data_IF_552810663405
#
_entry.id   IF_552810663405
#
_cell.length_a   1.000
_cell.length_b   1.000
_cell.length_c   1.000
_cell.angle_alpha   90.00
_cell.angle_beta   90.00
_cell.angle_gamma   90.00
#
_symmetry.space_group_name_H-M   'P 1'
#
loop_
_entity.id
_entity.type
_entity.pdbx_description
1 polymer ?
#
# COMPACT_ATOMS: atom_id res chain seq x y z
N UNK A 1 -42.54 15.87 -36.85
CA UNK A 1 -41.16 15.05 -36.66
C UNK A 1 -40.19 15.69 -36.40
N UNK A 2 -39.29 15.85 -35.86
CA UNK A 2 -38.12 16.26 -34.90
C UNK A 2 -37.00 15.07 -34.32
N UNK A 3 -35.67 15.24 -34.70
CA UNK A 3 -34.94 14.38 -33.98
C UNK A 3 -33.81 15.52 -33.14
N UNK A 4 -33.08 15.32 -32.10
CA UNK A 4 -32.63 15.86 -31.12
C UNK A 4 -31.98 14.97 -30.42
N UNK A 5 -30.76 15.43 -29.63
CA UNK A 5 -30.36 15.40 -28.82
C UNK A 5 -28.72 14.87 -29.01
N UNK A 6 -28.17 14.90 -30.13
CA UNK A 6 -26.98 15.43 -30.71
C UNK A 6 -26.39 13.91 -30.96
N UNK A 7 -26.86 12.87 -30.86
CA UNK A 7 -26.89 11.19 -31.71
C UNK A 7 -27.59 11.39 -33.36
N UNK A 8 -27.44 10.60 -33.72
CA UNK A 8 -27.89 9.90 -34.88
C UNK A 8 -28.93 8.95 -35.08
N UNK A 9 -30.09 9.01 -36.02
CA UNK A 9 -30.52 7.94 -36.14
C UNK A 9 -31.89 8.79 -36.87
N UNK A 10 -33.11 7.36 -36.87
CA UNK A 10 -33.93 7.44 -38.04
C UNK A 10 -35.17 7.00 -37.43
N UNK A 11 -36.39 7.41 -38.23
CA UNK A 11 -37.89 8.06 -37.44
C UNK A 11 -39.09 7.24 -38.42
N UNK A 12 -39.51 6.39 -38.46
CA UNK A 12 -40.75 6.12 -39.66
C UNK A 12 -41.96 6.14 -39.31
N UNK A 13 -42.74 5.87 -39.55
CA UNK A 13 -44.28 5.86 -39.13
C UNK A 13 -45.49 4.66 -40.01
N UNK A 14 -46.21 4.15 -39.16
CA UNK A 14 -47.43 3.60 -39.65
C UNK A 14 -48.57 4.38 -39.39
N UNK A 15 -49.76 4.66 -40.51
CA UNK A 15 -49.22 4.76 -41.72
C UNK A 15 -48.19 5.21 -42.12
N UNK A 16 -47.33 4.54 -43.40
CA UNK A 16 -46.42 5.39 -44.27
C UNK A 16 -46.73 7.05 -44.46
N UNK A 17 -45.34 7.43 -44.37
CA UNK A 17 -45.74 8.97 -44.43
C UNK A 17 -44.38 9.80 -44.02
N UNK A 18 -43.62 9.18 -42.95
CA UNK A 18 -42.80 9.92 -42.18
C UNK A 18 -41.55 9.02 -42.28
N UNK A 19 -40.57 9.21 -42.74
CA UNK A 19 -39.62 8.91 -42.49
C UNK A 19 -37.84 9.74 -42.78
N UNK A 20 -37.96 10.16 -41.11
CA UNK A 20 -37.01 11.42 -40.66
C UNK A 20 -35.71 10.90 -40.87
N UNK A 21 -34.25 11.11 -41.04
CA UNK A 21 -34.21 12.52 -41.30
C UNK A 21 -35.01 13.44 -42.81
N UNK A 22 -35.19 12.61 -43.55
CA UNK A 22 -35.55 12.65 -44.82
C UNK A 22 -36.98 13.39 -45.20
N UNK A 23 -38.32 12.31 -44.75
CA UNK A 23 -39.63 13.39 -44.73
C UNK A 23 -40.41 13.53 -44.08
N UNK A 24 -39.83 14.33 -42.83
CA UNK A 24 -40.17 14.63 -41.56
C UNK A 24 -42.20 15.47 -40.87
N UNK A 25 -42.18 15.77 -41.73
CA UNK A 25 -43.82 16.08 -42.01
C UNK A 25 -44.63 15.47 -43.24
N UNK A 26 -45.62 14.85 -42.64
CA UNK A 26 -47.01 14.89 -43.85
C UNK A 26 -48.34 14.76 -43.29
N UNK A 27 -49.49 14.68 -44.09
CA UNK A 27 -50.55 14.99 -43.34
C UNK A 27 -51.25 13.46 -43.75
N UNK A 28 -52.27 12.82 -42.48
CA UNK A 28 -52.97 11.71 -42.35
C UNK A 28 -54.41 12.01 -42.56
N UNK A 29 -55.68 11.43 -43.48
CA UNK A 29 -56.73 11.42 -42.70
C UNK A 29 -57.11 11.36 -41.32
N UNK A 30 -58.42 12.43 -41.23
CA UNK A 30 -58.94 12.96 -40.07
C UNK A 30 -59.27 11.41 -39.00
N UNK A 31 -58.83 11.18 -37.88
CA UNK A 31 -59.06 10.33 -37.26
C UNK A 31 -58.43 9.24 -37.01
N UNK A 32 -56.93 9.34 -38.11
CA UNK A 32 -56.01 7.82 -38.31
C UNK A 32 -55.29 8.25 -37.25
N UNK A 33 -55.07 7.20 -36.36
CA UNK A 33 -53.83 6.74 -35.77
C UNK A 33 -52.34 6.33 -36.04
N UNK A 34 -51.13 7.27 -36.08
CA UNK A 34 -50.42 7.45 -36.76
C UNK A 34 -49.56 6.36 -35.24
N UNK A 35 -48.48 5.72 -35.64
CA UNK A 35 -47.62 4.97 -34.95
C UNK A 35 -46.07 5.53 -35.63
N UNK A 36 -44.98 5.28 -34.54
CA UNK A 36 -43.70 5.94 -34.74
C UNK A 36 -42.54 4.55 -34.35
N UNK A 37 -41.70 4.35 -34.96
CA UNK A 37 -40.66 3.59 -34.71
C UNK A 37 -38.94 4.14 -34.90
N UNK A 38 -38.83 4.25 -34.14
CA UNK A 38 -37.15 5.06 -33.80
C UNK A 38 -36.02 3.44 -34.17
N UNK A 39 -34.97 3.83 -34.94
CA UNK A 39 -33.58 3.14 -35.23
C UNK A 39 -32.45 3.88 -34.99
N UNK A 40 -31.46 3.82 -33.71
CA UNK A 40 -30.24 4.53 -33.70
C UNK A 40 -29.59 3.94 -35.11
N UNK A 41 -28.87 4.90 -35.57
CA UNK A 41 -27.43 4.61 -36.32
C UNK A 41 -26.31 4.38 -35.14
N UNK A 42 -25.28 3.29 -36.19
CA UNK A 42 -24.29 2.90 -35.33
C UNK A 42 -23.90 4.30 -34.57
N UNK A 43 -23.05 3.49 -33.42
CA UNK A 43 -22.84 4.21 -32.40
C UNK A 43 -23.67 5.44 -31.58
N UNK A 44 -24.88 5.17 -31.34
CA UNK A 44 -25.93 5.55 -30.85
C UNK A 44 -26.78 5.14 -30.45
N UNK A 45 -27.91 5.39 -29.48
CA UNK A 45 -28.74 5.32 -28.70
C UNK A 45 -29.77 6.29 -28.51
N UNK A 46 -31.11 5.26 -28.57
CA UNK A 46 -32.92 5.83 -28.95
C UNK A 46 -32.71 6.29 -27.64
N UNK A 47 -33.17 7.71 -26.81
CA UNK A 47 -33.23 7.91 -25.36
C UNK A 47 -35.13 8.12 -25.07
N UNK A 48 -36.46 8.26 -26.49
CA UNK A 48 -36.84 8.20 -26.02
C UNK A 48 -37.45 9.43 -26.54
N UNK A 49 -39.06 9.42 -26.74
CA UNK A 49 -40.27 10.29 -27.66
C UNK A 49 -39.86 11.86 -26.49
N UNK A 50 -40.54 12.73 -27.32
CA UNK A 50 -40.91 13.89 -26.59
C UNK A 50 -42.17 14.63 -27.76
N UNK A 51 -43.14 15.19 -26.66
CA UNK A 51 -44.34 15.87 -27.47
C UNK A 51 -45.65 15.39 -26.78
N UNK A 52 -45.99 14.63 -27.84
CA UNK A 52 -47.62 13.68 -27.26
C UNK A 52 -47.34 12.71 -26.47
N UNK A 53 -45.57 12.21 -26.34
CA UNK A 53 -45.61 10.82 -26.29
C UNK A 53 -44.11 11.46 -25.67
N UNK A 54 -43.98 9.90 -24.35
CA UNK A 54 -42.92 10.27 -23.56
C UNK A 54 -42.45 8.82 -23.35
N UNK A 55 -40.98 9.30 -22.97
CA UNK A 55 -40.33 7.87 -22.66
C UNK A 55 -39.89 7.09 -23.99
N UNK A 56 -39.06 5.91 -23.45
CA UNK A 56 -38.97 4.97 -24.63
C UNK A 56 -39.50 4.03 -25.13
N UNK A 57 -41.28 3.91 -24.77
CA UNK A 57 -42.10 3.13 -25.13
C UNK A 57 -42.74 3.28 -26.79
N UNK A 58 -43.83 2.47 -26.94
CA UNK A 58 -44.53 2.79 -28.41
C UNK A 58 -44.67 4.35 -28.36
N UNK A 59 -45.02 5.06 -29.32
CA UNK A 59 -45.72 6.36 -29.74
C UNK A 59 -46.48 6.24 -30.57
N UNK A 60 -47.95 6.35 -30.19
CA UNK A 60 -48.93 6.72 -31.27
C UNK A 60 -49.83 7.91 -31.02
N UNK A 61 -49.77 8.48 -32.15
CA UNK A 61 -50.85 9.81 -31.64
C UNK A 61 -52.13 10.07 -33.06
N UNK A 62 -53.03 10.58 -32.53
CA UNK A 62 -54.12 10.90 -33.08
C UNK A 62 -54.04 12.63 -33.55
N UNK A 63 -54.63 12.73 -34.63
CA UNK A 63 -54.84 14.42 -34.52
C UNK A 63 -53.45 15.17 -34.98
N UNK A 64 -53.47 16.29 -34.95
CA UNK A 64 -52.15 17.52 -35.60
C UNK A 64 -51.36 17.31 -34.13
N UNK A 65 -50.07 16.78 -34.30
CA UNK A 65 -49.06 16.42 -33.44
C UNK A 65 -47.84 16.67 -33.58
N UNK A 66 -47.00 17.43 -33.20
CA UNK A 66 -44.92 17.38 -33.14
C UNK A 66 -44.72 16.59 -31.82
N UNK A 67 -43.91 15.63 -32.44
CA UNK A 67 -43.11 14.78 -32.01
C UNK A 67 -41.84 14.55 -32.35
N UNK A 68 -41.17 14.69 -31.13
CA UNK A 68 -39.40 14.75 -31.42
C UNK A 68 -38.82 13.03 -30.91
N UNK A 69 -38.20 12.58 -31.29
CA UNK A 69 -37.04 11.54 -31.09
C UNK A 69 -35.77 11.92 -30.66
N UNK A 70 -35.13 11.72 -29.63
CA UNK A 70 -33.85 12.10 -28.73
C UNK A 70 -33.33 10.64 -29.11
N UNK A 71 -31.76 10.85 -29.89
CA UNK A 71 -31.05 10.03 -29.91
C UNK A 71 -29.35 10.64 -29.33
N UNK A 72 -28.60 9.86 -28.20
CA UNK A 72 -27.33 10.42 -28.29
C UNK A 72 -26.21 9.24 -28.67
N UNK A 73 -25.14 10.04 -28.54
CA UNK A 73 -24.07 8.99 -28.82
C UNK A 73 -23.75 8.26 -27.47
N UNK A 74 -23.55 7.27 -27.67
CA UNK A 74 -22.65 6.27 -26.94
C UNK A 74 -21.68 7.05 -25.88
N UNK A 75 -21.58 6.26 -24.97
CA UNK A 75 -20.12 6.76 -24.10
C UNK A 75 -19.30 5.98 -24.65
N UNK A 76 -17.93 6.51 -25.41
CA UNK A 76 -16.80 6.00 -25.94
C UNK A 76 -16.18 5.16 -24.95
N UNK A 77 -16.73 3.94 -25.48
CA UNK A 77 -16.68 2.70 -24.73
C UNK A 77 -14.97 2.33 -24.48
N UNK A 78 -14.27 2.46 -23.04
CA UNK A 78 -13.12 1.98 -22.49
C UNK A 78 -12.96 0.64 -22.18
N UNK A 79 -11.70 -0.08 -22.12
CA UNK A 79 -11.63 -1.42 -21.63
C UNK A 79 -11.03 -0.74 -20.34
N UNK A 80 -11.34 -1.40 -19.48
CA UNK A 80 -10.75 -1.82 -17.68
C UNK A 80 -9.88 -2.46 -17.94
N UNK A 81 -8.90 -2.12 -17.54
CA UNK A 81 -7.82 -3.56 -17.38
C UNK A 81 -7.28 -3.78 -15.61
N UNK A 82 -7.70 -4.89 -15.64
CA UNK A 82 -7.74 -5.47 -13.99
C UNK A 82 -6.95 -6.64 -13.63
N UNK A 83 -6.55 -6.66 -12.55
CA UNK A 83 -5.92 -7.95 -11.68
C UNK A 83 -6.81 -8.49 -11.40
N UNK A 84 -6.33 -10.57 -11.75
CA UNK A 84 -7.39 -10.88 -11.18
C UNK A 84 -6.81 -12.32 -10.58
N UNK A 85 -5.73 -12.52 -10.81
CA UNK A 85 -4.48 -13.07 -9.62
C UNK A 85 -2.76 -12.37 -9.33
N UNK A 86 -2.52 -12.33 -9.00
CA UNK A 86 -0.71 -12.21 -9.00
C UNK A 86 -0.44 -12.89 -7.48
N UNK A 87 0.73 -14.07 -7.65
CA UNK A 87 0.90 -14.50 -6.57
C UNK A 87 0.87 -13.72 -5.23
N UNK A 88 0.61 -14.68 -4.58
CA UNK A 88 0.36 -13.99 -2.89
C UNK A 88 1.55 -14.31 -2.28
N UNK A 89 2.42 -13.32 -1.83
CA UNK A 89 3.77 -13.17 -0.98
C UNK A 89 2.52 -12.12 -0.06
N UNK A 90 2.65 -12.75 1.20
CA UNK A 90 1.47 -11.90 2.61
C UNK A 90 0.86 -10.92 2.36
N UNK A 91 0.88 -9.72 1.37
CA UNK A 91 0.16 -8.52 1.84
C UNK A 91 -0.13 -8.05 0.40
N UNK A 92 -1.16 -8.06 0.77
CA UNK A 92 -2.31 -6.96 -0.97
C UNK A 92 -1.49 -5.83 -0.94
N UNK A 93 -0.80 -6.31 -2.48
CA UNK A 93 -0.16 -4.81 -3.41
C UNK A 93 -1.50 -3.91 -3.53
N UNK A 94 -1.20 -2.47 -2.74
CA UNK A 94 -2.51 -1.16 -3.56
C UNK A 94 -2.97 -1.63 -4.68
N UNK A 95 -3.91 -1.85 -5.17
CA UNK A 95 -4.31 -1.46 -6.89
C UNK A 95 -4.06 -0.81 -7.69
N UNK A 96 -3.55 0.19 -7.60
CA UNK A 96 -2.92 1.65 -8.10
C UNK A 96 -1.53 2.00 -7.75
N UNK A 97 -0.04 1.97 -8.54
CA UNK A 97 0.03 1.53 -9.67
C UNK A 97 0.18 0.06 -9.26
N UNK A 98 -0.52 -1.08 -9.90
CA UNK A 98 -0.23 -2.23 -10.16
C UNK A 98 1.62 -2.71 -9.72
N UNK A 99 1.63 -3.62 -8.96
CA UNK A 99 3.31 -4.01 -8.16
C UNK A 99 3.39 -4.86 -8.44
N UNK A 100 4.35 -5.69 -9.31
CA UNK A 100 5.35 -6.97 -9.40
C UNK A 100 6.97 -7.02 -9.07
N UNK A 101 7.22 -8.16 -8.95
CA UNK A 101 8.83 -8.24 -8.95
C UNK A 101 9.59 -8.71 -10.26
N UNK A 102 11.00 -7.94 -10.62
CA UNK A 102 11.47 -8.44 -11.70
C UNK A 102 11.22 -10.28 -11.89
N UNK A 103 10.92 -10.40 -13.31
CA UNK A 103 10.64 -11.91 -13.51
C UNK A 103 9.20 -12.30 -12.95
N UNK A 104 8.45 -11.73 -12.31
CA UNK A 104 7.32 -11.97 -11.38
C UNK A 104 6.14 -12.03 -12.65
N UNK A 105 4.94 -12.79 -12.95
CA UNK A 105 4.11 -12.62 -13.62
C UNK A 105 2.38 -12.49 -12.39
N UNK A 106 1.48 -11.90 -13.89
CA UNK A 106 0.19 -11.70 -13.13
C UNK A 106 -1.18 -11.62 -13.74
N UNK A 107 -1.77 -12.18 -13.45
CA UNK A 107 -3.09 -12.33 -15.34
C UNK A 107 -3.95 -11.20 -14.73
N UNK A 108 -4.10 -10.61 -15.89
CA UNK A 108 -5.21 -9.56 -16.16
C UNK A 108 -6.14 -10.27 -16.91
N UNK A 109 -7.55 -9.33 -16.31
CA UNK A 109 -8.26 -8.93 -17.34
C UNK A 109 -8.99 -7.95 -17.61
N UNK A 110 -9.40 -7.80 -18.86
CA UNK A 110 -9.79 -6.79 -19.52
C UNK A 110 -11.18 -6.99 -19.64
N UNK A 111 -12.32 -5.53 -19.26
CA UNK A 111 -13.57 -5.54 -18.59
C UNK A 111 -14.11 -4.64 -19.59
N UNK A 112 -15.07 -4.77 -19.98
CA UNK A 112 -16.21 -3.85 -20.31
C UNK A 112 -17.39 -2.75 -19.48
N UNK A 113 -17.92 -1.91 -19.00
CA UNK A 113 -18.86 -2.03 -18.20
C UNK A 113 -18.83 -3.09 -17.29
N UNK A 114 -17.72 -3.59 -16.67
CA UNK A 114 -17.72 -4.85 -15.34
C UNK A 114 -17.43 -5.99 -16.07
N UNK A 115 -17.85 -6.31 -17.45
CA UNK A 115 -17.80 -7.57 -18.14
C UNK A 115 -16.90 -7.96 -18.42
N UNK A 116 -16.59 -9.39 -18.59
CA UNK A 116 -15.13 -9.38 -19.11
C UNK A 116 -15.59 -9.69 -20.56
N UNK A 117 -14.23 -9.30 -21.35
CA UNK A 117 -13.95 -9.23 -22.73
C UNK A 117 -13.16 -10.27 -23.03
N UNK A 118 -14.23 -11.19 -24.10
CA UNK A 118 -13.53 -12.75 -24.39
C UNK A 118 -12.49 -13.15 -25.08
N UNK A 119 -12.46 -12.01 -26.18
CA UNK A 119 -11.05 -11.60 -27.41
C UNK A 119 -10.55 -10.41 -27.06
N UNK A 120 -9.21 -10.57 -26.54
CA UNK A 120 -8.70 -9.50 -25.87
C UNK A 120 -7.31 -9.85 -27.01
N UNK A 121 -6.80 -8.38 -27.40
CA UNK A 121 -5.27 -7.97 -28.07
C UNK A 121 -4.65 -7.87 -26.90
N UNK A 122 -3.39 -8.41 -26.37
CA UNK A 122 -2.85 -7.80 -25.39
C UNK A 122 -1.67 -7.43 -26.24
N UNK A 123 -0.71 -6.33 -25.03
CA UNK A 123 -0.05 -5.58 -25.78
C UNK A 123 1.33 -5.28 -24.43
N UNK A 124 2.58 -5.08 -24.30
CA UNK A 124 3.38 -4.36 -23.37
C UNK A 124 4.01 -3.06 -24.65
N UNK A 125 3.52 -2.07 -24.61
CA UNK A 125 3.97 -0.65 -24.61
C UNK A 125 5.02 -0.27 -25.28
N UNK A 126 5.57 -0.60 -24.53
CA UNK A 126 7.64 -0.30 -24.49
C UNK A 126 8.36 -1.62 -25.44
N UNK A 127 7.40 -2.78 -25.43
CA UNK A 127 7.93 -4.02 -26.10
C UNK A 127 8.61 -5.16 -25.21
N UNK A 128 9.29 -5.91 -25.87
CA UNK A 128 9.60 -7.13 -24.85
C UNK A 128 10.69 -6.97 -24.15
N UNK A 129 11.43 -5.74 -24.08
CA UNK A 129 12.42 -5.52 -22.56
C UNK A 129 11.56 -5.08 -21.92
N UNK A 130 10.40 -4.55 -21.70
CA UNK A 130 9.29 -4.17 -20.84
C UNK A 130 8.35 -5.84 -19.99
N UNK A 131 8.99 -6.90 -20.24
CA UNK A 131 7.99 -7.82 -20.03
C UNK A 131 7.39 -8.31 -21.37
N UNK A 132 6.66 -9.77 -21.22
CA UNK A 132 6.04 -10.58 -21.92
C UNK A 132 4.63 -10.80 -21.86
N UNK A 133 3.96 -10.51 -22.41
CA UNK A 133 1.96 -11.24 -22.50
C UNK A 133 1.67 -12.06 -23.68
N UNK A 134 1.27 -12.96 -22.03
CA UNK A 134 0.67 -13.92 -22.88
C UNK A 134 -1.10 -13.86 -23.81
N UNK A 135 -1.22 -14.72 -24.53
CA UNK A 135 -2.82 -14.17 -25.17
C UNK A 135 -3.93 -14.26 -24.28
N UNK A 136 -3.81 -14.95 -23.12
CA UNK A 136 -4.36 -15.28 -22.24
C UNK A 136 -4.99 -13.76 -20.93
N UNK A 137 -3.74 -12.64 -20.88
CA UNK A 137 -3.55 -11.47 -20.39
C UNK A 137 -2.49 -11.76 -19.25
N UNK A 138 -1.67 -12.93 -19.44
CA UNK A 138 -0.43 -13.04 -17.68
C UNK A 138 0.47 -12.34 -18.72
N UNK A 139 1.06 -11.51 -18.02
CA UNK A 139 2.19 -10.62 -18.10
C UNK A 139 3.14 -11.34 -17.22
N UNK A 140 4.22 -11.42 -17.46
CA UNK A 140 5.57 -11.92 -16.95
C UNK A 140 6.47 -10.16 -17.39
N UNK A 141 6.83 -9.67 -15.96
CA UNK A 141 8.06 -8.70 -15.59
C UNK A 141 8.85 -9.19 -16.48
N UNK A 142 9.49 -7.60 -16.80
CA UNK A 142 11.47 -8.18 -17.00
C UNK A 142 12.12 -8.17 -16.14
N UNK A 143 13.69 -7.89 -16.59
CA UNK A 143 14.60 -8.15 -15.47
C UNK A 143 15.03 -6.52 -14.58
N UNK A 144 14.32 -5.48 -15.05
CA UNK A 144 14.36 -3.98 -15.37
C UNK A 144 13.45 -3.91 -14.20
N UNK A 145 13.85 -2.65 -13.36
CA UNK A 145 13.15 -1.88 -12.40
C UNK A 145 12.39 -1.02 -12.94
N UNK A 146 11.18 -0.34 -12.81
CA UNK A 146 10.68 0.57 -13.94
C UNK A 146 8.95 0.64 -13.67
N UNK A 147 8.75 1.88 -14.26
CA UNK A 147 6.99 1.59 -14.91
C UNK A 147 6.56 1.42 -16.45
N UNK A 148 5.99 0.29 -16.37
CA UNK A 148 5.51 -0.44 -17.55
C UNK A 148 4.07 -0.38 -17.78
N UNK A 149 3.85 -0.11 -18.98
CA UNK A 149 2.58 -0.31 -19.11
C UNK A 149 1.95 -1.52 -19.91
N UNK A 150 1.18 -1.89 -19.77
CA UNK A 150 -0.22 -2.89 -20.36
C UNK A 150 -1.30 -2.75 -20.96
N UNK A 151 -1.07 -2.79 -22.32
CA UNK A 151 -2.80 -2.16 -23.90
C UNK A 151 -3.29 -3.61 -23.72
N UNK A 152 -4.56 -3.58 -23.66
CA UNK A 152 -5.76 -4.14 -24.15
C UNK A 152 -6.23 -3.55 -24.94
N UNK A 153 -6.12 -4.04 -25.83
CA UNK A 153 -7.53 -3.97 -27.24
C UNK A 153 -8.73 -4.70 -27.40
N UNK A 154 -10.06 -4.71 -27.56
CA UNK A 154 -11.16 -5.62 -28.40
C UNK A 154 -11.01 -6.43 -29.89
N UNK A 155 -10.42 -7.52 -29.56
CA UNK A 155 -10.77 -8.59 -31.02
C UNK A 155 -12.06 -7.85 -32.33
N UNK A 156 -12.86 -7.82 -31.39
CA UNK A 156 -14.51 -7.38 -32.17
C UNK A 156 -14.44 -5.92 -32.24
N UNK A 157 -13.87 -4.57 -31.51
CA UNK A 157 -13.67 -3.62 -32.12
C UNK A 157 -12.30 -2.89 -31.46
N UNK A 158 -11.60 -3.25 -32.40
CA UNK A 158 -10.09 -2.74 -32.03
C UNK A 158 -10.33 -0.98 -31.52
N UNK A 159 -10.95 -0.02 -31.62
CA UNK A 159 -10.92 1.39 -31.23
C UNK A 159 -11.34 1.16 -30.37
N UNK A 160 -12.11 -0.21 -29.54
CA UNK A 160 -12.09 0.02 -28.01
C UNK A 160 -10.59 -0.53 -26.98
N UNK A 161 -9.90 0.43 -26.43
CA UNK A 161 -9.15 -0.14 -25.83
C UNK A 161 -8.86 0.14 -24.40
N UNK A 162 -7.70 -0.38 -23.49
CA UNK A 162 -7.58 0.22 -22.03
C UNK A 162 -6.35 -0.10 -21.77
N UNK A 163 -5.54 0.12 -20.66
CA UNK A 163 -4.36 0.17 -20.27
C UNK A 163 -4.19 0.22 -18.80
N UNK A 164 -3.06 -0.13 -18.27
CA UNK A 164 -2.93 0.11 -17.08
C UNK A 164 -1.34 0.12 -16.38
N UNK A 165 -0.78 0.55 -15.93
CA UNK A 165 0.65 0.65 -15.47
C UNK A 165 0.97 -0.45 -14.31
N UNK A 166 2.11 -1.09 -14.86
CA UNK A 166 2.33 -1.81 -13.64
C UNK A 166 4.02 -1.37 -13.03
N UNK A 167 4.23 -1.27 -11.78
CA UNK A 167 5.43 -0.93 -11.71
C UNK A 167 6.33 -2.34 -11.06
N UNK A 168 7.01 -2.54 -12.05
CA UNK A 168 8.22 -3.52 -11.29
C UNK A 168 9.33 -2.76 -10.57
N UNK A 169 9.46 -3.83 -9.29
CA UNK A 169 10.15 -3.63 -8.27
C UNK A 169 11.34 -4.85 -8.40
N UNK A 170 12.63 -4.43 -7.69
CA UNK A 170 13.82 -5.37 -7.31
C UNK A 170 13.41 -6.39 -5.74
N UNK A 171 13.70 -7.19 -6.32
CA UNK A 171 13.47 -8.46 -4.97
C UNK A 171 14.38 -8.47 -3.29
N UNK A 172 15.06 -7.00 -3.44
CA UNK A 172 15.82 -7.12 -2.41
C UNK A 172 15.99 -5.66 -1.69
N UNK A 173 14.40 -4.58 -2.36
CA UNK A 173 14.48 -3.62 -1.72
C UNK A 173 13.38 -3.91 -1.00
N UNK A 174 12.97 -3.06 -0.10
CA UNK A 174 11.40 -2.64 0.99
C UNK A 174 10.65 -1.89 0.25
N UNK A 175 9.12 -1.90 0.55
CA UNK A 175 8.52 -0.93 -0.22
C UNK A 175 7.30 -0.32 0.59
N UNK A 176 6.90 0.65 0.18
CA UNK A 176 6.09 1.77 1.31
C UNK A 176 4.62 1.15 0.76
N UNK A 177 4.12 0.49 1.95
CA UNK A 177 2.90 0.10 1.48
C UNK A 177 1.93 0.87 1.96
N UNK A 178 2.02 2.10 2.99
CA UNK A 178 1.12 3.48 2.85
C UNK A 178 0.95 3.33 4.70
N UNK A 179 1.34 2.71 5.48
CA UNK A 179 0.70 2.77 6.75
C UNK A 179 1.76 4.00 7.73
N UNK A 180 1.78 3.74 9.29
CA UNK A 180 2.73 4.82 9.85
C UNK A 180 4.05 4.53 9.32
N UNK A 181 4.67 5.74 9.69
CA UNK A 181 6.23 5.79 9.87
C UNK A 181 6.54 7.24 11.28
N UNK A 182 7.46 6.54 11.62
CA UNK A 182 7.86 7.60 12.73
C UNK A 182 9.68 8.15 12.28
N UNK A 183 9.70 9.17 11.63
CA UNK A 183 10.70 10.19 11.07
C UNK A 183 11.38 10.94 12.55
N UNK A 184 10.67 10.92 13.71
CA UNK A 184 11.36 11.67 14.77
C UNK A 184 10.37 11.25 16.08
N UNK A 185 10.78 10.02 16.38
CA UNK A 185 10.00 9.17 17.63
C UNK A 185 10.91 9.79 18.42
N UNK A 186 10.22 9.91 19.87
CA UNK A 186 10.16 10.07 20.75
C UNK A 186 11.06 8.88 21.45
N UNK A 187 11.79 8.69 22.28
CA UNK A 187 11.98 6.89 23.20
C UNK A 187 12.03 7.11 24.24
N UNK A 188 11.29 6.28 24.94
CA UNK A 188 11.09 6.05 26.67
C UNK A 188 11.72 4.76 26.87
N UNK A 189 12.82 4.55 28.14
CA UNK A 189 13.22 3.60 28.44
C UNK A 189 12.17 3.03 29.47
N UNK A 190 11.78 1.90 29.67
CA UNK A 190 10.72 1.51 31.22
C UNK A 190 12.01 0.67 31.37
N UNK A 191 12.86 0.38 32.34
CA UNK A 191 13.28 -0.11 33.12
C UNK A 191 12.71 -1.37 34.12
N UNK A 192 12.68 -2.60 33.75
CA UNK A 192 11.85 -3.92 34.69
C UNK A 192 12.69 -4.47 35.45
N UNK A 193 13.13 -3.99 36.70
CA UNK A 193 14.28 -4.36 37.51
C UNK A 193 15.16 -3.12 38.19
N UNK A 194 16.20 -4.03 39.21
CA UNK A 194 16.60 -2.87 39.98
C UNK A 194 17.80 -2.51 38.72
N UNK A 195 18.73 -1.47 38.80
CA UNK A 195 19.29 -0.61 37.99
C UNK A 195 20.59 -1.36 37.92
N UNK A 196 21.08 -2.03 39.23
CA UNK A 196 22.49 -3.17 39.03
C UNK A 196 21.85 -4.00 38.06
N UNK A 197 20.59 -4.91 38.00
CA UNK A 197 20.07 -6.08 37.45
C UNK A 197 20.42 -5.40 35.90
N UNK A 198 20.49 -4.63 35.18
CA UNK A 198 21.06 -4.11 34.01
C UNK A 198 22.50 -3.29 34.36
N UNK A 199 23.66 -3.84 34.86
CA UNK A 199 24.96 -3.24 34.39
C UNK A 199 25.64 -3.14 32.86
N UNK A 200 26.04 -1.90 32.95
CA UNK A 200 26.59 -1.51 31.44
C UNK A 200 25.18 -1.02 30.76
N UNK A 201 24.33 -1.91 30.61
CA UNK A 201 23.44 -1.39 29.85
C UNK A 201 22.60 0.09 29.68
N UNK A 202 22.26 0.39 30.86
CA UNK A 202 21.88 1.60 31.09
C UNK A 202 22.94 2.36 30.82
N UNK A 203 24.08 2.75 30.62
CA UNK A 203 25.20 3.80 29.98
C UNK A 203 25.41 3.34 28.73
N UNK A 204 25.35 2.26 28.03
CA UNK A 204 25.40 2.39 26.55
C UNK A 204 23.81 2.49 25.93
N UNK A 205 23.03 2.30 26.66
CA UNK A 205 21.62 3.06 26.15
C UNK A 205 21.83 4.87 26.00
N UNK A 206 22.38 5.31 27.10
CA UNK A 206 22.52 6.68 27.31
C UNK A 206 23.56 7.32 25.95
N UNK A 207 24.45 6.45 25.82
CA UNK A 207 25.68 6.61 25.28
C UNK A 207 24.76 6.67 23.08
N UNK A 208 24.07 5.37 22.83
CA UNK A 208 23.58 5.24 21.85
C UNK A 208 22.85 6.31 21.36
N UNK A 209 21.62 6.21 22.51
CA UNK A 209 20.41 7.92 22.25
C UNK A 209 21.43 9.30 22.20
N UNK A 210 22.24 9.53 22.87
CA UNK A 210 22.92 10.74 22.72
C UNK A 210 23.94 11.08 21.76
N UNK A 211 24.30 10.29 20.77
CA UNK A 211 25.18 10.00 19.90
C UNK A 211 24.34 9.73 18.67
N UNK A 212 23.46 8.82 18.47
CA UNK A 212 22.71 8.26 17.02
C UNK A 212 22.20 9.59 16.36
N UNK A 213 22.07 10.81 16.53
CA UNK A 213 21.50 11.70 15.57
C UNK A 213 22.94 12.22 15.20
N UNK A 214 22.50 12.54 13.77
CA UNK A 214 24.04 12.28 12.25
C UNK A 214 24.45 11.65 12.15
N UNK A 215 24.20 10.53 12.60
CA UNK A 215 24.93 8.81 12.46
C UNK A 215 24.91 8.29 11.13
N UNK A 216 25.90 7.70 10.62
CA UNK A 216 26.26 7.05 9.33
C UNK A 216 24.38 5.56 9.22
N UNK A 217 24.47 5.25 10.35
CA UNK A 217 23.42 4.30 10.35
C UNK A 217 22.26 4.56 10.77
N UNK A 218 21.76 6.19 10.92
CA UNK A 218 20.28 7.05 11.44
C UNK A 218 20.54 7.24 9.98
N UNK A 219 21.36 7.58 9.28
CA UNK A 219 21.10 8.58 8.01
C UNK A 219 20.37 7.21 7.39
N UNK A 220 20.77 5.99 7.09
CA UNK A 220 20.15 4.62 5.83
C UNK A 220 18.52 4.78 6.52
N UNK A 221 18.04 5.62 7.55
CA UNK A 221 16.77 5.43 7.67
C UNK A 221 15.85 6.57 6.46
N UNK A 222 16.26 7.47 6.26
CA UNK A 222 16.06 8.90 5.88
C UNK A 222 15.30 8.41 4.27
N UNK A 223 15.82 7.31 4.03
CA UNK A 223 15.09 6.93 2.33
C UNK A 223 13.84 6.41 2.82
N UNK A 224 13.70 6.37 3.66
CA UNK A 224 12.01 5.68 3.97
C UNK A 224 11.17 6.28 4.66
N UNK A 225 11.63 7.78 5.22
CA UNK A 225 10.80 8.77 5.50
C UNK A 225 10.16 9.39 4.64
N UNK A 226 9.97 9.29 4.25
CA UNK A 226 9.35 9.95 2.85
C UNK A 226 9.36 11.73 2.72
N UNK A 227 10.96 11.77 2.55
CA UNK A 227 11.16 13.14 2.80
C UNK A 227 11.65 13.76 3.62
N UNK A 228 11.45 13.46 5.14
CA UNK A 228 11.89 14.07 6.15
C UNK A 228 13.54 13.02 6.36
N UNK A 229 14.01 13.28 7.18
CA UNK A 229 15.23 12.90 7.95
C UNK A 229 14.35 12.50 9.82
N UNK A 230 15.46 11.39 10.12
CA UNK A 230 15.51 10.29 10.64
C UNK A 230 16.06 11.27 11.93
N UNK A 231 15.56 11.36 13.07
CA UNK A 231 15.42 11.76 14.15
C UNK A 231 15.25 11.34 15.27
N UNK A 232 16.09 10.89 16.59
CA UNK A 232 15.72 10.41 17.36
C UNK A 232 15.79 11.21 19.05
N UNK A 233 14.54 11.30 19.17
CA UNK A 233 14.46 12.40 20.80
C UNK A 233 14.34 11.38 22.14
N UNK A 234 15.41 11.70 23.03
CA UNK A 234 15.53 10.87 24.03
C UNK A 234 14.53 11.23 24.95
N UNK A 235 13.19 10.85 25.21
CA UNK A 235 12.13 11.72 26.28
C UNK A 235 12.23 10.81 27.82
N UNK A 236 13.22 10.40 28.01
CA UNK A 236 13.46 9.97 29.52
C UNK A 236 13.29 8.46 29.93
N UNK A 237 13.99 8.26 31.15
CA UNK A 237 13.59 6.81 31.22
C UNK A 237 12.81 6.19 32.62
N UNK A 238 12.13 4.83 32.97
CA UNK A 238 11.41 5.15 34.56
C UNK A 238 12.03 3.92 35.18
N UNK A 239 12.44 3.79 36.42
CA UNK A 239 12.62 2.13 36.89
C UNK A 239 12.02 2.06 37.51
N UNK A 240 11.12 0.98 37.63
CA UNK A 240 10.22 -0.39 37.46
C UNK A 240 10.64 -1.48 38.61
N UNK A 241 10.87 -1.37 39.99
CA UNK A 241 11.06 -2.37 40.60
C UNK A 241 10.65 -3.57 40.52
N UNK A 242 11.13 -4.44 39.77
CA UNK A 242 10.26 -5.83 39.64
C UNK A 242 10.40 -6.75 41.01
N UNK A 243 8.99 -7.61 41.25
CA UNK A 243 9.16 -8.49 42.16
C UNK A 243 10.25 -9.82 41.98
N UNK A 244 11.72 -9.85 41.95
CA UNK A 244 12.00 -10.86 42.18
C UNK A 244 12.80 -11.28 40.54
N UNK A 245 13.99 -11.31 40.95
CA UNK A 245 14.55 -12.17 39.35
C UNK A 245 13.79 -13.27 38.42
N UNK A 246 12.49 -13.21 38.53
CA UNK A 246 11.79 -14.33 38.30
C UNK A 246 10.38 -14.13 37.93
N UNK A 247 10.09 -12.74 37.38
CA UNK A 247 8.32 -12.63 37.02
C UNK A 247 8.20 -12.80 35.96
N UNK A 248 7.34 -13.96 35.32
CA UNK A 248 7.44 -14.09 33.86
C UNK A 248 6.60 -12.69 33.24
N UNK A 249 6.96 -12.57 32.07
CA UNK A 249 6.66 -11.13 31.18
C UNK A 249 5.28 -11.44 30.89
N UNK A 250 4.14 -11.30 31.87
CA UNK A 250 3.25 -11.80 31.34
C UNK A 250 2.51 -10.41 30.64
N UNK A 251 2.23 -9.96 29.45
CA UNK A 251 1.75 -8.97 28.88
C UNK A 251 2.27 -7.39 29.01
N UNK A 252 2.96 -7.42 28.32
CA UNK A 252 4.25 -6.19 28.20
C UNK A 252 3.29 -4.84 28.07
N UNK A 253 2.35 -5.17 26.69
CA UNK A 253 1.40 -3.83 26.79
C UNK A 253 0.86 -3.04 27.64
N UNK A 254 -0.18 -3.99 28.35
CA UNK A 254 -0.91 -3.29 29.58
C UNK A 254 0.16 -3.06 30.78
N UNK A 255 1.28 -3.52 30.41
CA UNK A 255 2.22 -3.55 31.75
C UNK A 255 2.77 -1.71 31.44
N UNK A 256 2.99 -1.50 29.99
CA UNK A 256 3.51 -0.35 29.64
C UNK A 256 2.02 0.60 30.04
N UNK A 257 1.20 0.62 29.51
CA UNK A 257 -0.17 1.48 30.03
C UNK A 257 -0.05 1.60 31.47
N UNK A 258 0.29 0.80 32.06
CA UNK A 258 -0.06 0.90 34.03
C UNK A 258 1.13 2.28 34.13
N UNK A 259 2.08 1.93 34.01
CA UNK A 259 3.42 3.02 33.99
C UNK A 259 3.30 3.79 33.63
N UNK A 260 2.57 4.07 32.51
CA UNK A 260 2.60 5.43 31.78
C UNK A 260 1.12 6.16 33.16
N UNK A 261 0.61 5.11 32.98
CA UNK A 261 -0.77 6.02 34.00
C UNK A 261 0.12 6.12 35.79
N UNK A 262 0.42 5.41 36.64
CA UNK A 262 1.16 5.36 37.74
C UNK A 262 2.07 6.75 37.67
N UNK A 263 2.68 7.23 36.85
CA UNK A 263 3.67 8.18 36.50
C UNK A 263 3.33 9.59 36.23
N UNK A 264 2.16 9.62 35.81
CA UNK A 264 1.07 10.37 35.49
C UNK A 264 0.86 10.91 34.12
N UNK A 265 2.21 9.95 33.17
CA UNK A 265 1.93 10.62 31.51
C UNK A 265 0.92 9.54 30.45
N UNK A 266 0.84 10.53 29.90
CA UNK A 266 0.12 10.72 28.73
C UNK A 266 0.18 9.70 27.76
N UNK A 267 -0.01 8.69 27.24
CA UNK A 267 0.41 7.52 25.98
C UNK A 267 0.34 8.94 25.04
N UNK A 268 1.80 7.90 23.64
CA UNK A 268 1.78 9.20 22.48
C UNK A 268 1.78 8.32 21.55
N UNK A 269 1.05 8.20 20.65
CA UNK A 269 1.92 7.69 19.08
C UNK A 269 2.87 7.62 18.83
N UNK A 270 3.15 8.81 18.86
CA UNK A 270 4.82 9.37 18.42
C UNK A 270 6.07 9.23 19.21
N UNK A 271 5.69 8.33 20.59
CA UNK A 271 7.11 7.46 21.22
C UNK A 271 6.89 6.25 21.55
N UNK A 272 7.75 5.79 21.37
CA UNK A 272 8.52 4.26 21.06
C UNK A 272 8.90 4.31 23.11
N UNK A 273 7.80 3.37 23.31
CA UNK A 273 7.58 3.02 24.56
C UNK A 273 8.73 1.83 24.68
N UNK A 274 9.81 1.36 25.24
CA UNK A 274 10.94 0.09 25.23
C UNK A 274 10.86 -0.17 26.86
N UNK A 275 10.11 -1.42 26.77
CA UNK A 275 10.24 -2.04 27.90
C UNK A 275 11.41 -3.41 27.99
N UNK A 276 12.38 -2.98 29.13
CA UNK A 276 13.60 -3.56 28.79
C UNK A 276 13.74 -4.16 30.48
N UNK A 277 13.74 -5.34 30.24
CA UNK A 277 13.58 -6.44 31.59
C UNK A 277 14.90 -6.92 31.73
N UNK A 278 14.94 -7.10 32.98
CA UNK A 278 16.10 -7.38 33.80
C UNK A 278 16.41 -9.55 33.52
N UNK A 279 15.55 -10.30 33.04
CA UNK A 279 15.55 -11.57 33.34
C UNK A 279 14.02 -12.04 32.30
N UNK A 280 15.03 -13.01 31.73
CA UNK A 280 14.08 -14.15 31.44
C UNK A 280 15.56 -15.16 30.83
N UNK A 281 14.96 -16.55 30.80
CA UNK A 281 15.47 -17.75 30.48
C UNK A 281 15.70 -17.78 29.25
N UNK A 282 15.08 -16.90 28.53
CA UNK A 282 14.90 -17.19 26.70
C UNK A 282 14.91 -15.63 26.17
N UNK A 283 15.85 -15.41 24.85
CA UNK A 283 15.94 -14.20 24.70
C UNK A 283 14.57 -13.50 23.33
N UNK A 284 14.46 -12.67 24.30
CA UNK A 284 13.12 -11.95 23.26
C UNK A 284 13.65 -10.55 22.82
N UNK A 285 13.12 -10.11 21.70
CA UNK A 285 12.99 -8.85 20.99
C UNK A 285 12.37 -8.98 19.69
N UNK A 286 11.32 -7.54 19.92
CA UNK A 286 10.27 -7.23 19.00
C UNK A 286 10.06 -6.40 18.97
N UNK A 287 9.20 -5.67 18.44
CA UNK A 287 8.28 -4.63 18.35
C UNK A 287 6.89 -4.80 18.08
N UNK A 288 6.20 -4.03 18.85
CA UNK A 288 4.96 -4.26 18.43
C UNK A 288 4.47 -2.79 18.88
N UNK A 289 2.42 -3.13 18.76
CA UNK A 289 1.77 -1.77 19.17
C UNK A 289 1.37 -2.48 20.41
N UNK A 290 0.68 -1.55 21.29
CA UNK A 290 -0.41 -1.57 22.56
C UNK A 290 -1.43 -0.58 22.55
N UNK A 291 -1.91 -0.92 23.32
CA UNK A 291 -3.32 0.13 23.06
C UNK A 291 -3.28 0.75 24.96
N UNK A 292 -3.46 2.35 24.66
CA UNK A 292 -3.55 2.33 26.61
C UNK A 292 -4.81 3.41 26.41
N UNK A 293 -5.76 3.36 26.52
CA UNK A 293 -7.11 3.49 27.09
C UNK A 293 -7.83 4.02 25.31
N UNK A 294 -7.76 5.01 24.66
CA UNK A 294 -8.15 5.28 23.40
C UNK A 294 -6.80 5.42 22.06
N UNK A 295 -5.56 4.88 22.82
CA UNK A 295 -4.35 5.56 22.39
C UNK A 295 -3.82 4.18 21.98
N UNK A 296 -3.45 4.07 20.63
CA UNK A 296 -2.76 3.18 20.35
C UNK A 296 -0.76 3.99 20.15
N UNK A 297 -0.19 3.10 20.53
CA UNK A 297 1.32 3.19 20.80
C UNK A 297 2.16 2.36 20.29
N UNK A 298 3.76 2.58 19.74
CA UNK A 298 4.05 1.61 19.42
C UNK A 298 5.24 1.50 20.97
N UNK A 299 5.62 0.20 20.83
CA UNK A 299 6.42 -0.46 22.11
C UNK A 299 7.20 -1.66 21.54
N UNK A 300 8.38 -0.88 22.04
CA UNK A 300 9.79 -2.45 21.73
C UNK A 300 9.88 -3.03 23.08
N UNK A 301 10.12 -4.56 23.27
CA UNK A 301 10.06 -5.30 24.54
C UNK A 301 11.40 -6.11 24.04
N UNK A 302 12.19 -6.22 24.92
CA UNK A 302 13.85 -6.61 25.44
C UNK A 302 13.76 -7.14 26.25
N UNK A 303 14.57 -8.41 26.44
CA UNK A 303 15.18 -9.06 27.42
C UNK A 303 16.40 -8.82 27.63
N UNK A 304 17.10 -8.49 29.03
CA UNK A 304 18.56 -8.97 29.03
C UNK A 304 18.73 -10.40 28.59
N UNK A 305 19.97 -10.89 27.70
CA UNK A 305 20.25 -12.29 27.67
C UNK A 305 21.04 -12.60 28.59
N UNK A 306 20.65 -13.96 28.67
CA UNK A 306 21.82 -14.69 29.49
C UNK A 306 23.42 -14.68 29.18
N UNK A 307 24.16 -14.73 30.44
CA UNK A 307 25.90 -14.71 30.48
C UNK A 307 26.28 -15.56 29.01
N UNK A 308 26.08 -16.55 28.68
CA UNK A 308 26.52 -17.49 27.73
C UNK A 308 25.66 -17.41 26.35
N UNK A 309 24.92 -17.08 25.70
CA UNK A 309 24.73 -16.44 24.04
C UNK A 309 26.84 -16.24 23.85
N UNK A 310 26.86 -16.71 22.82
CA UNK A 310 28.19 -16.39 22.25
C UNK A 310 28.09 -15.49 21.20
N UNK A 311 27.74 -14.44 20.94
CA UNK A 311 27.91 -13.49 19.47
C UNK A 311 28.88 -12.96 19.37
N UNK A 312 29.45 -13.05 18.33
CA UNK A 312 31.35 -12.18 18.35
C UNK A 312 30.67 -10.84 17.81
N UNK A 313 31.12 -9.19 18.51
CA UNK A 313 30.94 -8.36 17.88
C UNK A 313 32.15 -7.60 16.75
N UNK A 314 31.21 -6.96 16.18
CA UNK A 314 31.84 -6.04 15.14
C UNK A 314 33.03 -5.08 15.32
N UNK A 315 32.84 -4.64 16.56
CA UNK A 315 33.61 -3.37 17.37
C UNK A 315 34.57 -4.00 17.98
N UNK A 316 34.94 -5.29 17.90
CA UNK A 316 36.05 -6.26 18.37
C UNK A 316 35.31 -7.16 19.82
N UNK A 317 36.08 -8.16 19.98
CA UNK A 317 35.66 -9.12 21.40
C UNK A 317 34.09 -9.69 21.37
N UNK A 318 34.24 -10.13 21.87
CA UNK A 318 32.57 -11.21 22.28
C UNK A 318 31.85 -9.63 23.06
N UNK A 319 30.45 -9.52 22.44
CA UNK A 319 29.65 -8.71 22.96
C UNK A 319 29.31 -8.94 24.35
N UNK A 320 29.06 -8.35 25.70
CA UNK A 320 28.53 -7.97 27.15
C UNK A 320 26.92 -8.25 26.66
N UNK A 321 26.37 -8.87 27.48
CA UNK A 321 24.88 -8.79 27.44
C UNK A 321 24.07 -7.22 27.67
N UNK A 322 24.64 -6.54 27.81
CA UNK A 322 24.49 -4.64 27.45
C UNK A 322 24.77 -4.64 25.85
N UNK A 323 25.64 -4.73 25.68
CA UNK A 323 25.54 -4.77 24.02
C UNK A 323 24.85 -5.48 22.61
N UNK A 324 24.38 -6.97 23.40
CA UNK A 324 23.99 -7.82 22.52
C UNK A 324 22.59 -7.14 22.79
N UNK A 325 21.90 -6.31 24.43
CA UNK A 325 20.29 -6.22 24.18
C UNK A 325 20.92 -4.86 23.24
N UNK A 326 21.60 -3.85 23.40
CA UNK A 326 21.54 -2.21 22.36
C UNK A 326 21.84 -2.90 20.91
N UNK A 327 22.54 -3.97 20.42
CA UNK A 327 21.96 -4.03 19.15
C UNK A 327 20.80 -4.69 18.81
N UNK A 328 19.98 -5.64 19.80
CA UNK A 328 18.20 -6.53 19.48
C UNK A 328 17.96 -4.89 19.83
N UNK A 329 18.10 -3.88 20.29
CA UNK A 329 17.66 -2.59 20.50
C UNK A 329 17.76 -2.10 18.68
N UNK A 330 18.69 -1.58 18.66
CA UNK A 330 19.13 -0.64 17.70
C UNK A 330 17.93 -2.00 16.03
N UNK A 331 18.04 -3.05 16.12
CA UNK A 331 17.28 -3.69 15.13
C UNK A 331 15.60 -3.31 15.35
N UNK A 332 14.70 -3.49 16.35
CA UNK A 332 13.43 -3.31 17.05
C UNK A 332 13.32 -1.82 16.53
N UNK A 333 14.50 -0.57 16.87
CA UNK A 333 14.11 0.49 16.47
C UNK A 333 14.05 0.88 15.18
N UNK A 334 14.80 0.53 14.32
CA UNK A 334 15.16 0.46 12.82
C UNK A 334 13.56 0.55 11.80
N UNK A 335 12.93 -0.69 12.51
CA UNK A 335 11.85 -1.67 11.93
C UNK A 335 10.46 -0.56 12.58
N UNK A 336 10.47 -0.35 13.69
CA UNK A 336 9.46 0.26 14.60
C UNK A 336 9.26 2.04 14.07
N UNK A 337 10.80 2.20 13.57
CA UNK A 337 10.97 3.87 12.87
C UNK A 337 10.14 3.84 11.77
N UNK A 338 10.20 2.55 10.86
CA UNK A 338 9.73 2.54 9.45
C UNK A 338 8.72 1.89 9.23
N UNK A 339 8.65 0.83 10.43
CA UNK A 339 6.95 0.24 10.75
C UNK A 339 6.49 0.56 11.95
N UNK A 340 6.01 0.91 12.56
CA UNK A 340 5.94 1.35 14.44
C UNK A 340 4.24 0.43 13.95
N UNK A 341 3.64 -0.11 12.97
CA UNK A 341 2.72 -0.79 12.94
C UNK A 341 2.68 -2.45 12.30
N UNK A 342 3.21 -3.17 12.78
CA UNK A 342 3.89 -4.46 11.68
C UNK A 342 3.36 -5.00 10.71
N UNK A 343 4.16 -5.01 9.57
CA UNK A 343 3.50 -5.33 8.25
C UNK A 343 2.03 -4.01 7.77
N UNK A 344 2.56 -3.05 8.15
CA UNK A 344 1.61 -1.90 7.17
C UNK A 344 2.67 -0.70 6.30
N UNK A 345 3.76 -0.59 6.99
CA UNK A 345 4.44 0.57 6.04
C UNK A 345 5.59 -0.08 4.97
N UNK A 346 6.60 -0.02 5.58
CA UNK A 346 7.72 -0.06 4.56
C UNK A 346 8.56 -2.08 5.88
N UNK A 347 7.94 -2.29 4.33
CA UNK A 347 8.74 -4.10 4.22
C UNK A 347 9.17 -4.12 2.59
N UNK A 348 9.99 -5.92 2.87
CA UNK A 348 9.84 -6.51 1.71
C UNK A 348 9.02 -7.23 1.38
N UNK A 349 8.96 -7.69 0.09
CA UNK A 349 7.86 -8.49 -0.31
C UNK A 349 7.78 -10.11 0.88
N UNK A 350 8.68 -10.14 1.59
CA UNK A 350 8.23 -11.53 1.90
C UNK A 350 7.68 -11.30 3.41
N UNK A 351 7.53 -9.17 3.70
CA UNK A 351 6.93 -8.93 4.89
C UNK A 351 8.40 -9.00 6.04
N UNK A 352 9.36 -9.17 5.53
CA UNK A 352 10.60 -9.00 6.38
C UNK A 352 11.26 -7.43 6.32
N UNK A 353 11.35 -6.96 7.50
CA UNK A 353 11.60 -5.98 7.83
C UNK A 353 13.05 -5.06 7.44
N UNK A 354 13.20 -3.97 7.70
CA UNK A 354 14.65 -3.06 7.28
C UNK A 354 15.56 -3.76 8.28
N UNK A 355 15.70 -4.19 9.39
CA UNK A 355 16.70 -4.91 9.87
C UNK A 355 16.65 -6.88 9.61
N UNK A 356 15.54 -7.22 9.65
CA UNK A 356 15.27 -8.41 9.53
C UNK A 356 16.39 -9.10 8.15
N UNK A 357 16.04 -8.72 7.17
CA UNK A 357 16.50 -8.39 5.82
C UNK A 357 18.34 -8.84 6.27
N UNK A 358 19.37 -7.74 7.01
CA UNK A 358 20.79 -8.14 6.97
C UNK A 358 21.16 -8.59 8.43
N UNK A 359 20.17 -8.29 9.30
CA UNK A 359 20.22 -9.21 10.90
C UNK A 359 21.90 -9.58 10.92
N UNK A 360 22.89 -8.99 10.21
CA UNK A 360 24.42 -8.47 11.08
C UNK A 360 24.48 -7.78 11.80
N UNK A 361 25.83 -7.59 12.34
CA UNK A 361 26.21 -6.78 13.36
C UNK A 361 27.15 -5.48 12.48
N UNK A 362 27.06 -4.57 12.61
CA UNK A 362 28.10 -3.45 12.38
C UNK A 362 28.21 -2.49 13.12
N UNK A 363 30.15 -2.32 13.53
CA UNK A 363 30.38 -1.46 14.07
C UNK A 363 30.40 -0.14 13.33
N UNK A 364 29.19 0.80 14.44
CA UNK A 364 28.79 2.30 14.64
C UNK A 364 30.00 3.08 15.46
N UNK A 365 30.59 4.42 14.53
CA UNK A 365 31.26 4.69 15.27
C UNK A 365 31.27 6.08 15.82
N UNK A 366 30.73 6.60 16.92
CA UNK A 366 30.23 7.25 17.81
C UNK A 366 31.05 8.14 18.34
N UNK A 367 30.49 9.93 18.89
CA UNK A 367 31.73 10.18 20.14
C UNK A 367 31.95 9.70 21.19
N UNK A 368 30.58 9.40 21.56
CA UNK A 368 31.01 8.45 22.92
C UNK A 368 31.13 7.14 23.16
N UNK A 369 31.48 6.56 21.83
CA UNK A 369 32.02 5.39 22.11
C UNK A 369 31.79 4.40 20.30
N UNK A 370 32.07 3.15 20.46
CA UNK A 370 31.83 2.08 19.29
C UNK A 370 31.31 1.53 19.89
N UNK A 371 29.72 1.04 19.12
CA UNK A 371 28.68 0.00 19.17
C UNK A 371 28.30 -0.61 18.17
N UNK A 372 28.25 -2.61 18.50
CA UNK A 372 27.88 -3.07 17.72
C UNK A 372 26.17 -3.02 17.48
N UNK A 373 25.79 -2.46 16.16
CA UNK A 373 24.77 -2.31 15.87
C UNK A 373 24.23 -3.49 14.85
N UNK A 374 22.80 -3.42 14.90
CA UNK A 374 22.70 -4.17 13.34
C UNK A 374 22.23 -3.33 12.64
N UNK A 375 23.31 -4.09 11.18
CA UNK A 375 23.00 -3.81 9.73
C UNK A 375 22.15 -3.57 9.11
N UNK A 376 21.54 -2.33 8.75
CA UNK A 376 20.41 -2.34 7.85
C UNK A 376 20.24 -2.15 6.53
N UNK A 377 18.87 -3.18 6.01
CA UNK A 377 18.34 -2.57 4.25
C UNK A 377 18.58 -1.56 3.70
N UNK A 378 19.17 -1.40 2.73
CA UNK A 378 19.32 0.25 2.01
C UNK A 378 18.62 0.06 0.08
N UNK A 379 17.80 0.97 0.02
CA UNK A 379 16.98 0.51 -1.13
C UNK A 379 18.39 1.27 -2.05
N UNK A 380 18.68 2.43 -1.60
CA UNK A 380 19.62 3.53 -2.72
C UNK A 380 21.37 2.30 -2.88
N UNK A 381 21.43 1.32 -1.99
CA UNK A 381 22.43 0.48 -2.09
C UNK A 381 22.31 -0.46 -2.82
N UNK A 382 20.66 -1.15 -3.03
CA UNK A 382 19.90 -2.40 -3.23
C UNK A 382 20.76 -3.19 -2.40
N UNK A 383 20.86 -3.11 -1.40
CA UNK A 383 21.30 -4.58 -0.32
C UNK A 383 21.80 -4.08 0.95
N UNK A 384 22.57 -4.49 1.59
CA UNK A 384 22.73 -3.90 3.37
C UNK A 384 23.64 -3.14 3.69
N UNK A 385 23.45 -2.41 4.03
CA UNK A 385 24.62 -1.24 4.56
C UNK A 385 24.97 -0.75 6.05
N UNK A 386 26.09 -0.53 5.97
CA UNK A 386 26.39 -0.02 7.42
C UNK A 386 26.74 1.17 8.21
#
# INVERSE_FOLDING_TARGET
MSLTGGGAGRVTSTPAGIDCPGICATAFPDGTAVSFAATPAAGNSFLGWNGPCSGAGTCTVSGTATVSATFALLPAAKLTVVPVAAQVPNIRLNSDPMRLFVRQWAKFEARLNGLTVPRVKWSVREGAAAGVVAGDGTYTAPQTTGFYHLDAASVDDPEVGGAIVIQVVATQDLYDYGGSILPKPKVTLIWWGAREDFAGAVDDFHGFLAGVNGSAWLSILDQYMRGDKAEIAFAGEIFEPAPGRAASLLDPGPRICSVLAEHGLSPDPDTVYSLMVAAAAAKVAYHANTTCGSVQVPIIVLTLPVAGAVQDGTCGGRLTPAQKMLRSFSHELAETITDPRPFTAWADIYGQEIADDCAHAICAVFPAGSYSLTMLLSNAAHGCAP
#
